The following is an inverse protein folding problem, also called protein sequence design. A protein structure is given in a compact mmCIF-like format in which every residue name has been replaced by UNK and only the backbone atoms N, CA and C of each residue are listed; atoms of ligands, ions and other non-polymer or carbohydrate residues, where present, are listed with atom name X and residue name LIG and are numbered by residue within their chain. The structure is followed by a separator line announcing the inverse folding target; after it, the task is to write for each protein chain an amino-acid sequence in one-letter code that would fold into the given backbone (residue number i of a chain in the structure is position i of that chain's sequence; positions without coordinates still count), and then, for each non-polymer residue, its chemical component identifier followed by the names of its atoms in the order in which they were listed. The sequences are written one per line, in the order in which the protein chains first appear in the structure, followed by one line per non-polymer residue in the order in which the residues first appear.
data_IF_480851553810
#
_entry.id   IF_480851553810
#
_cell.length_a   1.000
_cell.length_b   1.000
_cell.length_c   1.000
_cell.angle_alpha   90.00
_cell.angle_beta   90.00
_cell.angle_gamma   90.00
#
_symmetry.space_group_name_H-M   'P 1'
#
loop_
_entity.id
_entity.type
_entity.pdbx_description
1 polymer ?
#
# COMPACT_ATOMS: atom_id res chain seq x y z
N UNK A 1 -9.46 -24.72 17.39
CA UNK A 1 -10.70 -24.24 18.31
C UNK A 1 -11.51 -23.35 17.73
N UNK A 2 -12.59 -23.65 16.59
CA UNK A 2 -13.15 -22.76 15.89
C UNK A 2 -14.08 -20.79 16.81
N UNK A 3 -13.78 -20.23 16.19
CA UNK A 3 -13.90 -19.04 16.46
C UNK A 3 -15.21 -19.26 15.99
N UNK A 4 -15.71 -18.60 16.77
CA UNK A 4 -17.28 -18.42 16.96
C UNK A 4 -17.74 -17.46 15.93
N UNK A 5 -18.72 -17.47 15.42
CA UNK A 5 -18.89 -16.10 14.10
C UNK A 5 -20.19 -15.66 15.54
N UNK A 6 -19.70 -14.41 15.54
CA UNK A 6 -20.44 -13.63 16.50
C UNK A 6 -21.54 -12.57 15.57
N UNK A 7 -22.45 -13.25 15.14
CA UNK A 7 -23.98 -12.27 14.48
C UNK A 7 -24.14 -12.07 13.41
N UNK A 8 -23.90 -12.36 12.31
CA UNK A 8 -23.80 -11.98 10.88
C UNK A 8 -23.86 -13.36 9.85
N UNK A 9 -25.08 -12.78 9.13
CA UNK A 9 -25.22 -13.40 7.71
C UNK A 9 -24.51 -13.84 6.93
N UNK A 10 -24.60 -14.78 5.68
CA UNK A 10 -23.73 -14.87 5.03
C UNK A 10 -23.19 -13.24 4.12
N UNK A 11 -22.09 -12.69 3.52
CA UNK A 11 -22.08 -11.57 2.66
C UNK A 11 -23.06 -11.61 1.63
N UNK A 12 -23.56 -10.61 1.21
CA UNK A 12 -24.06 -10.37 0.35
C UNK A 12 -23.44 -10.18 -1.05
N UNK A 13 -21.76 -9.76 -0.82
CA UNK A 13 -20.95 -9.49 -2.25
C UNK A 13 -19.41 -9.71 -1.54
N UNK A 14 -18.48 -10.44 -2.57
CA UNK A 14 -17.17 -10.70 -1.62
C UNK A 14 -16.70 -10.35 -3.19
N UNK A 15 -15.19 -9.43 -2.74
CA UNK A 15 -14.50 -8.93 -3.84
C UNK A 15 -12.88 -9.16 -3.52
N UNK A 16 -12.12 -9.74 -4.64
CA UNK A 16 -10.95 -10.11 -4.68
C UNK A 16 -10.50 -7.92 -5.14
N UNK A 17 -9.67 -7.68 -4.12
CA UNK A 17 -8.96 -6.62 -4.53
C UNK A 17 -7.74 -6.29 -4.50
N UNK A 18 -6.80 -5.75 -5.66
CA UNK A 18 -5.70 -5.56 -6.01
C UNK A 18 -5.02 -4.56 -6.63
N UNK A 19 -3.72 -4.13 -6.47
CA UNK A 19 -3.42 -3.05 -7.67
C UNK A 19 -1.71 -2.95 -7.39
N UNK A 20 -1.52 -2.26 -8.60
CA UNK A 20 0.02 -2.22 -8.45
C UNK A 20 0.79 -3.84 -8.61
N UNK A 21 0.18 -4.38 -9.59
CA UNK A 21 0.73 -6.06 -10.04
C UNK A 21 1.99 -5.42 -10.63
N UNK A 22 2.47 -4.41 -11.51
CA UNK A 22 3.78 -4.52 -12.96
C UNK A 22 3.89 -6.00 -12.67
N UNK A 23 3.29 -6.29 -14.11
CA UNK A 23 3.57 -7.76 -15.04
C UNK A 23 4.59 -6.71 -15.51
N UNK A 24 6.10 -7.49 -15.45
CA UNK A 24 6.90 -6.80 -15.92
C UNK A 24 7.61 -8.24 -17.29
N UNK A 25 7.77 -9.34 -16.79
CA UNK A 25 8.07 -10.27 -17.50
C UNK A 25 6.89 -11.49 -16.76
N UNK A 26 7.26 -12.93 -17.69
CA UNK A 26 6.51 -14.22 -16.93
C UNK A 26 6.18 -14.59 -15.37
N UNK A 27 7.66 -13.88 -15.17
CA UNK A 27 8.32 -13.98 -13.72
C UNK A 27 7.17 -13.60 -12.24
N UNK A 28 6.37 -12.31 -12.85
CA UNK A 28 5.38 -11.97 -11.60
C UNK A 28 3.96 -13.09 -11.95
N UNK A 29 3.62 -13.63 -13.29
CA UNK A 29 2.69 -14.16 -13.42
C UNK A 29 2.08 -15.06 -12.02
N UNK A 30 3.16 -15.72 -11.93
CA UNK A 30 2.50 -16.87 -10.82
C UNK A 30 2.30 -16.61 -9.43
N UNK A 31 2.82 -15.01 -8.95
CA UNK A 31 1.89 -14.96 -7.50
C UNK A 31 0.22 -13.85 -8.10
N UNK A 32 0.37 -13.21 -8.87
CA UNK A 32 -0.59 -12.62 -9.70
C UNK A 32 -1.87 -14.34 -9.86
N UNK A 33 -1.72 -14.77 -10.22
CA UNK A 33 -2.45 -16.29 -10.57
C UNK A 33 -2.61 -16.41 -9.19
N UNK A 34 -1.91 -16.55 -8.08
CA UNK A 34 -2.10 -17.13 -6.98
C UNK A 34 -3.08 -16.41 -6.57
N UNK A 35 -3.40 -15.00 -6.28
CA UNK A 35 -4.16 -14.10 -5.81
C UNK A 35 -5.47 -14.57 -6.55
N UNK A 36 -5.52 -14.38 -7.70
CA UNK A 36 -6.79 -15.03 -8.38
C UNK A 36 -7.39 -16.49 -8.20
N UNK A 37 -6.53 -17.35 -7.95
CA UNK A 37 -7.03 -18.38 -7.65
C UNK A 37 -7.52 -18.24 -5.77
N UNK A 38 -6.81 -17.78 -5.32
CA UNK A 38 -7.15 -17.23 -3.80
C UNK A 38 -9.17 -17.09 -3.80
N UNK A 39 -9.54 -15.16 -4.65
CA UNK A 39 -10.24 -15.25 -5.01
C UNK A 39 -11.52 -16.28 -5.47
N UNK A 40 -11.08 -17.00 -6.30
CA UNK A 40 -12.02 -18.25 -6.96
C UNK A 40 -12.13 -19.02 -6.05
N UNK A 41 -11.29 -19.47 -4.87
CA UNK A 41 -11.48 -20.66 -3.62
C UNK A 41 -12.18 -19.82 -2.86
N UNK A 42 -12.33 -18.40 -3.04
CA UNK A 42 -13.28 -18.05 -2.18
C UNK A 42 -14.34 -16.91 -2.47
N UNK A 43 -14.95 -17.69 -3.60
CA UNK A 43 -15.73 -17.50 -4.41
C UNK A 43 -16.43 -16.06 -4.54
N UNK A 44 -15.34 -15.27 -4.88
CA UNK A 44 -15.59 -13.92 -5.10
C UNK A 44 -16.30 -13.68 -6.29
N UNK A 45 -17.19 -12.37 -6.19
CA UNK A 45 -18.09 -12.18 -7.49
C UNK A 45 -17.57 -10.84 -8.19
N UNK A 46 -16.28 -10.30 -8.00
CA UNK A 46 -15.67 -9.27 -8.95
C UNK A 46 -14.14 -9.64 -8.02
N UNK A 47 -13.44 -8.83 -9.34
CA UNK A 47 -12.07 -8.36 -8.90
C UNK A 47 -11.75 -7.42 -9.30
N UNK A 48 -11.52 -6.42 -8.15
CA UNK A 48 -10.95 -4.72 -8.76
C UNK A 48 -9.56 -4.62 -8.52
N UNK A 49 -8.76 -4.33 -9.73
CA UNK A 49 -7.54 -3.73 -10.06
C UNK A 49 -7.75 -2.64 -10.21
N UNK A 50 -7.14 -2.05 -9.16
CA UNK A 50 -6.88 -0.38 -8.90
C UNK A 50 -5.61 0.24 -9.48
N UNK A 51 -4.93 -0.60 -11.00
CA UNK A 51 -4.13 0.08 -11.70
C UNK A 51 -2.97 -0.11 -11.67
N UNK A 52 -2.02 0.10 -12.32
CA UNK A 52 -0.46 -0.24 -12.52
C UNK A 52 -0.55 -1.64 -12.30
N UNK A 53 -1.34 -2.62 -13.56
CA UNK A 53 -1.24 -3.96 -14.03
C UNK A 53 0.05 -4.40 -14.64
N UNK A 54 0.56 -3.52 -15.84
CA UNK A 54 1.72 -3.47 -16.59
C UNK A 54 3.04 -2.69 -15.42
N UNK A 55 4.16 -3.11 -15.66
CA UNK A 55 5.27 -2.20 -15.15
C UNK A 55 5.39 -1.03 -16.15
N UNK A 56 5.60 -1.30 -17.63
CA UNK A 56 6.23 -0.81 -18.37
C UNK A 56 4.96 0.08 -19.54
N UNK A 57 3.69 -0.07 -18.93
CA UNK A 57 2.65 -0.42 -20.08
C UNK A 57 2.30 -0.33 -21.94
N UNK A 58 3.16 -2.07 -21.62
CA UNK A 58 3.79 -2.72 -23.02
C UNK A 58 2.32 -3.69 -23.29
N UNK A 59 1.89 -3.63 -24.24
CA UNK A 59 1.13 -4.77 -24.79
C UNK A 59 1.37 -6.21 -24.43
N UNK A 60 2.53 -6.54 -24.54
CA UNK A 60 2.57 -7.88 -24.02
C UNK A 60 2.61 -8.16 -22.85
N UNK A 61 2.62 -7.06 -21.68
CA UNK A 61 2.71 -7.37 -20.33
C UNK A 61 1.30 -7.56 -19.80
N UNK A 62 0.52 -6.18 -20.99
CA UNK A 62 -1.23 -6.91 -20.93
C UNK A 62 -1.73 -8.05 -21.27
N UNK A 63 -1.37 -8.42 -22.09
CA UNK A 63 -1.15 -9.81 -22.75
C UNK A 63 -1.49 -10.76 -21.64
N UNK A 64 -0.30 -10.79 -21.24
CA UNK A 64 0.14 -11.30 -19.60
C UNK A 64 -1.15 -11.55 -18.35
N UNK A 65 -1.48 -10.09 -18.40
CA UNK A 65 -2.59 -10.22 -17.13
C UNK A 65 -3.61 -10.84 -18.02
N UNK A 66 -4.74 -10.38 -18.81
CA UNK A 66 -5.41 -11.20 -19.82
C UNK A 66 -4.95 -12.76 -19.49
N UNK A 67 -4.04 -13.44 -19.99
CA UNK A 67 -4.22 -14.75 -19.62
C UNK A 67 -4.05 -15.31 -18.77
N UNK A 68 -3.48 -14.68 -17.68
CA UNK A 68 -3.38 -15.04 -15.99
C UNK A 68 -4.71 -14.93 -15.63
N UNK A 69 -5.53 -14.12 -16.49
CA UNK A 69 -7.04 -14.06 -15.96
C UNK A 69 -7.92 -15.33 -16.49
N UNK A 70 -7.63 -15.29 -17.88
CA UNK A 70 -8.71 -16.13 -18.29
C UNK A 70 -8.18 -17.19 -18.08
N UNK A 71 -7.05 -17.66 -17.95
CA UNK A 71 -6.21 -19.19 -17.16
C UNK A 71 -7.38 -19.54 -15.61
N UNK A 72 -7.18 -18.29 -14.98
CA UNK A 72 -8.08 -19.03 -13.86
C UNK A 72 -9.30 -18.47 -13.91
N UNK A 73 -10.21 -17.94 -14.54
CA UNK A 73 -11.83 -17.42 -14.74
C UNK A 73 -12.07 -17.61 -16.21
N UNK A 74 -11.96 -18.88 -16.64
CA UNK A 74 -12.56 -19.11 -18.32
C UNK A 74 -13.84 -18.60 -18.40
N UNK A 75 -13.91 -17.61 -19.44
CA UNK A 75 -15.33 -17.15 -20.17
C UNK A 75 -15.90 -16.22 -18.94
N UNK A 76 -14.83 -15.48 -17.92
CA UNK A 76 -16.05 -14.89 -16.74
C UNK A 76 -15.93 -15.50 -15.49
N UNK A 77 -16.20 -16.82 -15.44
CA UNK A 77 -17.31 -17.38 -15.01
C UNK A 77 -15.56 -19.08 -13.81
N UNK A 78 -16.64 -18.62 -12.43
CA UNK A 78 -15.82 -19.56 -11.56
C UNK A 78 -16.05 -20.90 -11.62
N UNK A 79 -15.46 -21.91 -11.00
CA UNK A 79 -15.68 -23.18 -11.15
C UNK A 79 -16.90 -23.83 -10.88
N UNK A 80 -17.88 -23.44 -10.46
CA UNK A 80 -19.25 -23.44 -9.71
C UNK A 80 -20.30 -22.94 -11.05
N UNK A 81 -19.71 -22.53 -11.83
CA UNK A 81 -20.57 -21.77 -13.24
C UNK A 81 -20.82 -20.29 -12.81
N UNK A 82 -20.86 -19.51 -11.94
CA UNK A 82 -21.32 -18.21 -11.37
C UNK A 82 -20.26 -17.42 -12.27
N UNK A 83 -20.78 -15.91 -12.40
CA UNK A 83 -20.08 -15.28 -13.01
C UNK A 83 -19.49 -14.99 -11.88
N UNK A 84 -17.97 -14.39 -12.65
CA UNK A 84 -17.14 -12.86 -11.82
C UNK A 84 -16.62 -11.71 -12.94
N UNK A 85 -16.75 -10.61 -12.28
CA UNK A 85 -16.56 -9.38 -12.63
C UNK A 85 -15.34 -9.08 -12.71
N UNK A 86 -14.88 -8.41 -13.89
CA UNK A 86 -13.43 -7.48 -14.27
C UNK A 86 -13.86 -6.12 -13.63
N UNK A 87 -13.47 -5.17 -12.50
CA UNK A 87 -13.73 -4.28 -12.49
C UNK A 87 -12.17 -3.61 -12.39
N UNK A 88 -11.62 -3.41 -13.28
CA UNK A 88 -10.24 -3.00 -13.73
C UNK A 88 -10.09 -1.79 -14.06
N UNK A 89 -8.98 -0.53 -13.51
CA UNK A 89 -8.57 -0.11 -14.16
C UNK A 89 -7.27 0.32 -14.44
N UNK A 90 -7.15 1.05 -15.65
CA UNK A 90 -5.39 1.73 -16.02
C UNK A 90 -5.01 2.29 -14.83
N UNK A 91 -3.76 2.27 -14.41
CA UNK A 91 -2.53 3.11 -13.64
C UNK A 91 -2.43 3.91 -14.96
N UNK A 92 -1.02 4.37 -13.74
CA UNK A 92 0.06 5.16 -15.11
C UNK A 92 1.16 4.54 -15.32
N UNK A 93 1.82 3.46 -14.98
CA UNK A 93 2.40 2.63 -15.96
C UNK A 93 1.48 2.32 -16.75
N UNK A 94 0.59 1.54 -16.64
CA UNK A 94 -0.62 1.19 -17.89
C UNK A 94 -0.15 1.92 -19.40
N UNK A 95 -0.16 3.05 -19.23
CA UNK A 95 -0.51 4.40 -19.99
C UNK A 95 0.74 5.18 -20.28
N UNK A 96 2.02 5.11 -19.22
CA UNK A 96 2.81 5.95 -19.97
C UNK A 96 4.16 5.31 -20.28
N UNK A 97 3.79 3.97 -20.37
CA UNK A 97 5.49 3.44 -21.46
C UNK A 97 6.33 3.32 -21.03
N UNK A 98 7.99 2.96 -21.46
CA UNK A 98 8.90 2.70 -20.97
C UNK A 98 9.49 3.60 -20.25
N UNK A 99 9.37 3.40 -18.73
CA UNK A 99 9.84 4.60 -17.70
C UNK A 99 9.20 5.96 -18.17
N UNK A 100 9.59 6.41 -16.82
CA UNK A 100 9.08 8.14 -16.37
C UNK A 100 9.98 8.69 -17.38
N UNK A 101 9.31 9.84 -18.27
CA UNK A 101 10.29 10.79 -19.04
C UNK A 101 10.55 9.81 -20.79
N UNK A 102 10.43 8.59 -21.00
CA UNK A 102 10.88 8.24 -22.26
C UNK A 102 10.31 9.10 -22.95
N UNK A 103 11.03 9.96 -23.80
CA UNK A 103 10.47 10.55 -25.05
C UNK A 103 10.22 9.68 -26.37
N UNK A 104 9.47 9.70 -27.28
CA UNK A 104 9.55 9.13 -28.54
C UNK A 104 11.10 8.71 -29.00
N UNK A 105 11.95 10.27 -29.20
CA UNK A 105 13.44 9.76 -29.78
C UNK A 105 14.17 8.71 -28.72
N UNK A 106 13.78 9.10 -27.44
CA UNK A 106 14.80 7.91 -26.54
C UNK A 106 14.15 6.41 -26.57
N UNK A 107 12.52 6.21 -26.70
CA UNK A 107 12.31 4.89 -27.30
C UNK A 107 12.97 4.11 -28.93
N UNK A 108 12.98 5.42 -29.98
CA UNK A 108 13.45 5.19 -30.77
C UNK A 108 15.20 4.73 -30.79
N UNK A 109 15.87 5.50 -30.29
CA UNK A 109 16.97 5.10 -29.67
C UNK A 109 17.30 3.83 -29.22
N UNK A 110 16.65 3.14 -27.85
CA UNK A 110 16.75 2.63 -27.42
C UNK A 110 16.22 1.22 -27.99
N UNK A 111 15.05 1.22 -29.16
CA UNK A 111 14.53 0.32 -29.98
C UNK A 111 14.85 0.76 -31.58
N UNK A 112 16.29 0.90 -31.80
CA UNK A 112 16.16 1.72 -33.52
C UNK A 112 15.31 1.10 -34.86
N UNK A 113 14.42 -0.69 -34.47
CA UNK A 113 14.07 -1.23 -35.16
C UNK A 113 12.53 -1.11 -35.00
N UNK A 114 12.07 -1.02 -36.13
CA UNK A 114 10.48 -0.74 -36.12
C UNK A 114 9.79 -2.33 -35.95
N UNK A 115 10.65 -3.33 -36.09
CA UNK A 115 10.01 -4.90 -35.32
C UNK A 115 9.73 -5.02 -33.79
N UNK A 116 11.15 -4.85 -33.20
CA UNK A 116 11.58 -4.62 -32.07
C UNK A 116 10.50 -3.39 -31.39
N UNK A 117 10.46 -1.92 -32.21
CA UNK A 117 9.12 -1.00 -31.04
C UNK A 117 8.01 -1.64 -32.01
N UNK A 118 7.59 -2.09 -32.64
CA UNK A 118 6.33 -2.60 -32.16
C UNK A 118 5.96 -4.22 -31.68
N UNK A 119 7.10 -4.96 -31.08
CA UNK A 119 7.02 -5.75 -30.11
C UNK A 119 6.62 -5.03 -28.95
N UNK A 120 7.69 -3.72 -28.33
CA UNK A 120 7.25 -3.29 -27.22
C UNK A 120 6.61 -2.03 -27.19
N UNK A 121 5.35 -2.07 -28.21
CA UNK A 121 4.78 -1.17 -28.20
C UNK A 121 4.12 -0.38 -26.84
N UNK A 122 4.01 0.69 -26.70
CA UNK A 122 3.49 1.56 -25.65
C UNK A 122 2.11 1.31 -25.97
N UNK A 123 1.32 1.49 -24.91
CA UNK A 123 -0.65 1.63 -24.92
C UNK A 123 -0.71 2.44 -25.49
N UNK A 124 -0.84 3.39 -26.54
CA UNK A 124 -1.05 4.23 -27.14
C UNK A 124 -2.63 4.21 -27.52
N UNK A 125 -3.08 3.32 -28.17
CA UNK A 125 -4.40 3.06 -28.40
C UNK A 125 -5.19 1.94 -27.15
N UNK A 126 -5.53 2.59 -26.72
CA UNK A 126 -5.96 2.15 -25.24
C UNK A 126 -7.28 1.76 -25.30
N UNK A 127 -8.01 1.94 -26.26
CA UNK A 127 -9.42 0.96 -26.65
C UNK A 127 -8.85 -0.54 -27.20
N UNK A 128 -8.27 -0.05 -28.33
CA UNK A 128 -8.18 -1.30 -29.12
C UNK A 128 -7.46 -2.58 -28.00
N UNK A 129 -6.68 -2.38 -27.24
CA UNK A 129 -5.68 -2.99 -25.96
C UNK A 129 -6.86 -3.55 -25.08
N UNK A 130 -7.45 -2.72 -24.86
CA UNK A 130 -8.41 -3.05 -23.31
C UNK A 130 -9.57 -3.97 -24.03
N UNK A 131 -9.89 -3.73 -25.02
CA UNK A 131 -10.95 -4.42 -25.97
C UNK A 131 -10.58 -5.91 -26.10
N UNK A 132 -9.52 -6.32 -27.06
CA UNK A 132 -8.79 -7.25 -27.48
C UNK A 132 -8.28 -8.15 -26.39
N UNK A 133 -7.55 -7.41 -25.02
CA UNK A 133 -6.84 -8.03 -24.04
C UNK A 133 -8.20 -8.23 -22.91
N UNK A 134 -8.76 -7.68 -22.71
CA UNK A 134 -9.80 -8.18 -21.47
C UNK A 134 -10.89 -8.52 -21.90
N UNK A 135 -11.77 -8.39 -22.89
CA UNK A 135 -12.93 -8.93 -23.98
C UNK A 135 -14.09 -7.70 -23.52
N UNK A 136 -13.49 -6.62 -23.58
CA UNK A 136 -14.89 -5.18 -22.84
C UNK A 136 -14.43 -4.43 -23.19
N UNK A 137 -15.90 -3.63 -24.11
CA UNK A 137 -15.89 -2.44 -23.83
C UNK A 137 -15.26 -1.26 -23.25
N UNK A 138 -14.54 -0.06 -24.31
CA UNK A 138 -13.50 0.40 -23.37
C UNK A 138 -14.39 2.05 -23.20
N UNK A 139 -14.28 2.68 -21.82
CA UNK A 139 -15.02 3.82 -21.60
C UNK A 139 -13.91 4.33 -20.80
N UNK A 140 -13.23 5.33 -20.46
CA UNK A 140 -12.59 6.25 -19.60
C UNK A 140 -13.52 6.35 -18.16
N UNK A 141 -14.96 6.17 -18.15
CA UNK A 141 -15.27 5.93 -16.81
C UNK A 141 -16.19 5.42 -17.06
N UNK A 142 -16.57 4.17 -16.34
CA UNK A 142 -17.72 2.98 -16.52
C UNK A 142 -18.32 2.77 -15.44
N UNK A 143 -19.42 2.34 -15.22
CA UNK A 143 -20.39 1.97 -14.30
C UNK A 143 -20.51 0.52 -14.89
N UNK A 144 -20.38 -0.33 -13.80
CA UNK A 144 -20.95 -2.22 -13.65
C UNK A 144 -21.70 -2.66 -12.35
N UNK A 145 -23.15 -3.13 -12.72
CA UNK A 145 -23.95 -4.04 -11.74
C UNK A 145 -23.35 -5.82 -11.00
N UNK A 146 -22.80 -5.44 -10.23
CA UNK A 146 -22.66 -6.43 -9.19
C UNK A 146 -23.07 -7.39 -8.11
N UNK A 147 -24.44 -8.21 -8.44
CA UNK A 147 -25.74 -8.53 -7.81
C UNK A 147 -25.97 -7.27 -6.64
N UNK A 148 -26.35 -6.78 -7.82
CA UNK A 148 -27.24 -5.25 -7.70
C UNK A 148 -26.43 -4.36 -6.53
N UNK A 149 -25.33 -4.54 -6.44
CA UNK A 149 -24.13 -3.32 -5.96
C UNK A 149 -23.66 -2.14 -7.31
N UNK A 150 -23.88 -1.41 -7.29
CA UNK A 150 -23.42 -0.24 -8.49
C UNK A 150 -21.24 -0.47 -8.01
N UNK A 151 -20.70 -0.53 -9.19
CA UNK A 151 -19.34 -0.08 -9.50
C UNK A 151 -18.81 1.09 -10.54
N UNK A 152 -17.98 1.72 -10.10
CA UNK A 152 -17.67 2.76 -11.04
C UNK A 152 -16.04 2.62 -11.15
N UNK A 153 -15.51 2.84 -12.56
CA UNK A 153 -14.13 2.94 -12.74
C UNK A 153 -13.70 4.10 -13.36
N UNK A 154 -12.70 4.64 -12.92
CA UNK A 154 -11.93 5.75 -14.07
C UNK A 154 -10.50 4.92 -14.26
N UNK A 155 -10.35 4.86 -15.21
CA UNK A 155 -9.11 4.83 -16.03
C UNK A 155 -8.06 6.38 -15.50
N UNK A 156 -7.39 5.97 -15.42
CA UNK A 156 -6.06 7.04 -15.40
C UNK A 156 -5.98 7.84 -16.54
N UNK A 157 -6.50 9.32 -16.23
CA UNK A 157 -6.28 10.50 -17.19
C UNK A 157 -7.76 10.78 -17.27
N UNK A 158 -8.82 10.11 -16.66
CA UNK A 158 -10.31 10.28 -16.91
C UNK A 158 -10.55 10.75 -15.60
N UNK A 159 -10.23 10.91 -14.38
CA UNK A 159 -10.57 10.85 -12.99
C UNK A 159 -11.47 12.62 -12.87
N UNK A 160 -11.02 13.29 -14.18
CA UNK A 160 -11.66 14.55 -14.14
C UNK A 160 -12.92 14.25 -14.58
N UNK A 161 -13.34 13.46 -15.60
CA UNK A 161 -14.47 13.04 -15.50
C UNK A 161 -16.08 12.56 -14.40
N UNK A 162 -15.19 11.84 -13.32
CA UNK A 162 -15.96 11.10 -12.79
C UNK A 162 -16.80 12.09 -12.04
N UNK A 163 -16.97 13.73 -11.59
CA UNK A 163 -18.01 14.19 -11.26
C UNK A 163 -19.15 14.32 -11.87
N UNK A 164 -18.95 14.62 -13.42
CA UNK A 164 -19.89 14.81 -13.98
C UNK A 164 -20.73 13.40 -14.79
N UNK A 165 -19.72 12.15 -14.57
CA UNK A 165 -20.30 10.97 -14.69
C UNK A 165 -21.39 10.68 -13.82
N UNK A 166 -21.02 11.23 -12.26
CA UNK A 166 -21.74 10.84 -11.34
C UNK A 166 -23.06 11.64 -10.96
N UNK A 167 -23.26 12.94 -11.41
CA UNK A 167 -24.19 13.73 -11.41
C UNK A 167 -25.18 13.09 -12.99
N UNK A 168 -24.78 12.93 -14.17
CA UNK A 168 -25.60 12.44 -15.01
C UNK A 168 -26.09 10.90 -14.71
N UNK A 169 -25.54 10.18 -14.02
CA UNK A 169 -25.82 8.82 -13.65
C UNK A 169 -26.67 8.50 -12.29
N UNK A 170 -26.50 9.66 -11.56
CA UNK A 170 -26.98 9.62 -10.11
C UNK A 170 -28.23 8.55 -10.07
N UNK A 171 -29.47 9.03 -10.79
CA UNK A 171 -31.02 8.02 -10.17
C UNK A 171 -30.39 6.63 -10.91
N UNK A 172 -30.07 7.20 -12.28
CA UNK A 172 -30.24 5.95 -13.10
C UNK A 172 -29.19 4.48 -12.09
N UNK A 173 -28.16 4.30 -11.34
CA UNK A 173 -27.37 4.15 -10.54
C UNK A 173 -27.63 3.35 -9.17
N UNK A 174 -28.71 4.67 -8.72
CA UNK A 174 -29.21 4.34 -7.43
C UNK A 174 -27.78 5.30 -6.38
N UNK A 175 -27.31 6.36 -6.60
CA UNK A 175 -25.97 6.39 -5.64
C UNK A 175 -26.36 7.10 -4.18
N UNK A 176 -27.07 7.84 -4.15
CA UNK A 176 -28.16 8.66 -3.18
C UNK A 176 -28.75 7.45 -2.37
N UNK A 177 -29.20 6.40 -2.59
CA UNK A 177 -29.37 5.41 -1.68
C UNK A 177 -28.39 4.99 -0.39
N UNK A 178 -29.00 4.17 0.37
CA UNK A 178 -28.35 4.02 1.56
C UNK A 178 -27.70 2.57 1.06
N UNK A 179 -27.45 1.75 -0.35
CA UNK A 179 -27.07 1.03 -0.07
C UNK A 179 -25.26 1.41 -0.67
N UNK A 180 -24.45 0.41 -0.32
CA UNK A 180 -23.06 1.50 -0.69
C UNK A 180 -22.71 1.06 -2.44
N UNK A 181 -22.03 1.86 -3.12
CA UNK A 181 -21.52 1.59 -4.08
C UNK A 181 -20.12 2.06 -4.48
N UNK A 182 -19.52 1.42 -5.17
CA UNK A 182 -18.15 1.08 -5.52
C UNK A 182 -17.33 1.94 -6.12
N UNK A 183 -16.08 2.67 -5.98
CA UNK A 183 -15.54 2.94 -6.69
C UNK A 183 -14.21 2.72 -7.33
N UNK A 184 -13.59 2.56 -7.96
CA UNK A 184 -12.56 2.76 -8.26
C UNK A 184 -11.36 3.74 -9.23
N UNK A 185 -10.06 4.17 -8.88
CA UNK A 185 -9.07 4.44 -9.61
C UNK A 185 -7.49 4.43 -9.19
N UNK A 186 -6.58 4.98 -9.46
CA UNK A 186 -5.35 4.70 -9.61
C UNK A 186 -5.04 5.08 -8.47
N UNK A 187 -4.86 6.91 -8.59
CA UNK A 187 -4.18 7.62 -7.40
C UNK A 187 -4.95 7.46 -6.20
N UNK A 188 -5.01 7.80 -4.40
CA UNK A 188 -5.78 7.75 -3.87
C UNK A 188 -6.77 9.55 -3.54
N UNK A 189 -7.91 9.02 -3.41
CA UNK A 189 -8.81 10.67 -3.53
C UNK A 189 -7.85 11.39 -2.41
N UNK A 190 -7.69 12.56 -3.10
CA UNK A 190 -6.88 13.53 -1.66
C UNK A 190 -7.33 13.75 -0.27
N UNK A 191 -6.27 13.70 0.30
CA UNK A 191 -6.11 13.82 2.06
C UNK A 191 -7.21 12.73 2.73
N UNK A 192 -7.06 11.16 2.02
CA UNK A 192 -7.86 10.65 2.13
C UNK A 192 -6.44 9.30 2.59
N UNK A 193 -6.33 8.16 2.33
CA UNK A 193 -5.23 7.39 2.93
C UNK A 193 -3.75 8.25 3.29
N UNK A 194 -3.40 7.06 4.33
CA UNK A 194 -2.29 7.64 4.93
C UNK A 194 -1.92 9.07 5.56
N UNK A 195 -3.30 10.03 5.57
CA UNK A 195 -3.59 11.24 5.75
C UNK A 195 -2.93 12.34 4.93
N UNK A 196 -3.51 13.61 4.79
CA UNK A 196 -3.27 14.33 4.21
C UNK A 196 -1.86 14.56 3.90
N UNK A 197 -1.41 15.05 2.56
CA UNK A 197 -0.15 15.32 1.59
C UNK A 197 0.76 14.02 1.75
N UNK A 198 0.21 12.71 1.95
CA UNK A 198 0.22 11.46 1.58
C UNK A 198 1.29 11.31 0.22
N UNK A 199 1.96 10.95 -0.45
CA UNK A 199 2.10 10.13 -1.76
C UNK A 199 1.37 9.15 -2.24
N UNK A 200 1.00 9.54 -3.67
CA UNK A 200 0.03 8.79 -4.54
C UNK A 200 -1.15 9.23 -4.42
N UNK A 201 -0.88 10.62 -4.00
CA UNK A 201 -2.85 11.27 -4.34
C UNK A 201 -3.24 12.07 -5.04
N UNK A 202 -4.36 11.83 -5.74
CA UNK A 202 -4.75 12.76 -6.64
C UNK A 202 -4.89 14.77 -6.19
N UNK A 203 -5.33 14.96 -6.70
CA UNK A 203 -4.89 16.95 -6.44
C UNK A 203 -6.76 17.11 -5.96
N UNK A 204 -7.35 16.02 -5.09
CA UNK A 204 -8.49 15.93 -4.72
C UNK A 204 -9.60 16.39 -5.64
N UNK A 205 -9.34 15.55 -6.87
CA UNK A 205 -10.60 15.37 -7.87
C UNK A 205 -11.61 14.42 -7.51
N UNK A 206 -11.26 13.45 -7.01
CA UNK A 206 -12.21 12.22 -6.68
C UNK A 206 -13.15 12.74 -5.10
N UNK A 207 -12.57 13.29 -4.06
CA UNK A 207 -12.15 13.47 -3.05
C UNK A 207 -13.75 14.73 -3.20
N UNK A 208 -13.55 15.83 -4.30
CA UNK A 208 -14.41 16.66 -4.19
C UNK A 208 -15.88 15.71 -4.99
N UNK A 209 -15.66 14.54 -5.94
CA UNK A 209 -16.78 14.27 -6.71
C UNK A 209 -17.57 13.41 -5.58
N UNK A 210 -16.88 12.52 -4.66
CA UNK A 210 -17.34 11.71 -3.83
C UNK A 210 -18.03 12.54 -2.55
N UNK A 211 -17.70 13.41 -1.53
CA UNK A 211 -18.46 14.32 -0.90
C UNK A 211 -19.41 14.20 -1.08
N UNK A 212 -20.17 14.38 -2.11
CA UNK A 212 -21.67 13.79 -2.17
C UNK A 212 -22.12 13.15 -1.47
N UNK A 213 -21.46 12.10 -1.88
CA UNK A 213 -21.86 10.36 -1.56
C UNK A 213 -21.49 9.70 -0.16
N UNK A 214 -21.99 9.93 0.94
CA UNK A 214 -21.34 9.35 1.99
C UNK A 214 -21.72 7.77 2.13
N UNK A 215 -22.03 7.46 1.11
CA UNK A 215 -22.47 5.76 0.76
C UNK A 215 -21.27 5.63 -0.15
N UNK A 216 -20.58 5.86 -0.87
CA UNK A 216 -19.51 5.45 -1.64
C UNK A 216 -18.38 5.17 -1.02
N UNK A 217 -17.55 3.83 -1.63
CA UNK A 217 -16.62 3.14 -0.97
C UNK A 217 -15.21 3.06 -2.14
N UNK A 218 -14.56 3.83 -1.81
CA UNK A 218 -13.28 4.34 -2.80
C UNK A 218 -11.75 3.14 -2.49
N UNK A 219 -11.97 2.63 -3.61
CA UNK A 219 -10.21 1.76 -3.84
C UNK A 219 -9.26 2.27 -4.41
N UNK A 220 -7.99 2.77 -4.02
CA UNK A 220 -7.21 3.31 -4.91
C UNK A 220 -5.59 2.66 -4.68
N UNK A 221 -4.72 2.44 -5.00
CA UNK A 221 -3.57 2.30 -5.52
C UNK A 221 -2.39 3.03 -5.54
N UNK A 222 -1.25 2.80 -6.46
CA UNK A 222 -0.15 4.10 -6.29
C UNK A 222 1.08 4.46 -5.44
N UNK A 223 0.31 4.29 -4.57
CA UNK A 223 1.23 4.07 -3.25
C UNK A 223 2.29 3.45 -2.92
N UNK A 224 1.46 1.78 -3.01
CA UNK A 224 2.46 0.46 -2.56
C UNK A 224 2.25 0.55 -1.05
N UNK A 225 1.78 1.63 -0.37
CA UNK A 225 1.53 1.58 1.23
C UNK A 225 1.23 0.04 1.78
N UNK A 226 2.19 -0.51 2.73
CA UNK A 226 1.36 -1.65 3.26
C UNK A 226 0.00 -2.04 4.24
N UNK A 227 -0.43 -3.12 3.57
CA UNK A 227 -1.67 -3.03 4.36
C UNK A 227 -1.73 -3.52 5.80
N UNK A 228 -0.92 -3.56 6.55
CA UNK A 228 -0.56 -3.24 7.87
C UNK A 228 -0.50 -2.10 8.76
N UNK A 229 -0.77 -1.08 7.87
CA UNK A 229 -0.76 0.12 8.27
C UNK A 229 -2.41 0.66 8.40
N UNK A 230 -2.65 0.71 9.80
CA UNK A 230 -4.19 0.79 9.76
C UNK A 230 -4.42 2.49 9.20
N UNK A 231 -3.54 3.42 8.87
CA UNK A 231 -4.34 4.91 7.86
C UNK A 231 -4.60 4.35 6.13
N UNK A 232 -4.36 2.70 6.18
CA UNK A 232 -4.76 2.53 4.65
C UNK A 232 -6.57 2.77 4.43
N UNK A 233 -7.24 2.62 5.49
CA UNK A 233 -8.66 3.13 5.91
C UNK A 233 -9.21 4.46 6.25
N UNK A 234 -9.57 5.01 5.19
CA UNK A 234 -10.10 6.63 5.50
C UNK A 234 -11.61 6.44 5.80
N UNK A 235 -12.39 7.23 6.74
CA UNK A 235 -13.76 7.48 6.85
C UNK A 235 -13.78 9.07 6.84
N UNK A 236 -14.45 9.77 5.98
CA UNK A 236 -14.72 10.74 6.17
C UNK A 236 -16.33 11.48 5.54
N UNK A 237 -16.53 12.36 4.54
CA UNK A 237 -17.40 12.27 3.75
C UNK A 237 -17.96 11.31 2.86
N UNK A 238 -16.72 10.20 2.90
CA UNK A 238 -17.02 8.99 2.04
C UNK A 238 -15.96 8.11 2.98
N UNK A 239 -15.88 6.26 2.13
CA UNK A 239 -14.90 5.97 2.65
C UNK A 239 -13.85 5.39 2.02
N UNK A 240 -12.45 6.06 1.96
CA UNK A 240 -11.63 5.91 0.85
C UNK A 240 -10.80 4.27 1.71
N UNK A 241 -10.26 3.57 0.70
CA UNK A 241 -9.59 2.42 0.94
C UNK A 241 -7.90 2.32 -0.04
N UNK A 242 -7.14 2.23 0.35
CA UNK A 242 -5.63 1.63 -0.06
C UNK A 242 -5.62 0.59 -0.34
N UNK A 243 -5.57 0.11 -1.81
CA UNK A 243 -4.78 -1.48 -1.98
C UNK A 243 -3.78 -1.98 -1.88
N UNK A 244 -3.10 -1.59 -1.27
CA UNK A 244 -1.56 -1.84 -1.49
C UNK A 244 -0.87 -2.22 -2.51
N UNK A 245 0.00 -3.42 -3.02
CA UNK A 245 0.86 -3.68 -4.08
C UNK A 245 1.08 -5.25 -3.66
N UNK A 246 0.60 -5.65 -5.71
CA UNK A 246 1.11 -6.96 -5.42
C UNK A 246 2.76 -7.10 -6.19
N UNK A 247 3.62 -5.99 -6.23
CA UNK A 247 4.63 -6.07 -6.84
C UNK A 247 5.53 -5.77 -5.40
N UNK A 248 5.80 -4.67 -4.76
CA UNK A 248 6.65 -4.27 -3.84
C UNK A 248 6.01 -3.08 -3.05
N UNK A 249 6.16 -3.20 -1.74
CA UNK A 249 5.49 -1.88 -0.89
C UNK A 249 6.64 -1.05 -0.31
N UNK A 250 5.88 0.16 -0.59
CA UNK A 250 6.56 1.20 -0.01
C UNK A 250 6.24 1.84 1.70
N UNK A 251 7.25 2.13 2.52
CA UNK A 251 6.55 2.87 3.57
C UNK A 251 7.16 4.67 3.42
N UNK A 252 6.48 5.20 4.15
CA UNK A 252 6.57 6.62 4.45
C UNK A 252 8.07 6.42 4.30
N UNK A 253 8.46 8.36 3.36
CA UNK A 253 9.70 8.78 4.03
C UNK A 253 10.49 8.90 4.83
N UNK A 254 12.05 9.21 4.89
CA UNK A 254 12.93 9.70 6.47
C UNK A 254 12.90 8.76 6.75
N UNK A 255 12.89 7.48 6.54
CA UNK A 255 13.59 6.44 6.99
C UNK A 255 14.95 5.69 6.90
N UNK A 256 15.69 5.33 7.86
CA UNK A 256 17.08 5.32 7.57
C UNK A 256 17.33 3.71 6.94
N UNK A 257 16.75 2.69 7.44
CA UNK A 257 17.30 1.52 6.72
C UNK A 257 16.20 1.32 5.19
N UNK A 258 16.02 2.14 4.38
CA UNK A 258 15.03 1.96 3.67
C UNK A 258 16.05 1.88 2.14
N UNK A 259 15.70 0.86 1.49
CA UNK A 259 16.49 0.91 0.12
C UNK A 259 16.03 1.85 -0.80
N UNK A 260 17.03 3.21 -1.36
CA UNK A 260 16.89 4.08 -2.35
C UNK A 260 16.97 3.71 -3.90
N UNK A 261 15.54 3.12 -4.66
CA UNK A 261 15.74 3.87 -5.71
C UNK A 261 16.51 4.81 -5.58
N UNK A 262 17.58 4.82 -7.20
CA UNK A 262 18.10 5.88 -7.65
C UNK A 262 18.36 7.43 -7.05
N UNK A 263 17.35 7.85 -6.48
CA UNK A 263 17.14 9.34 -5.90
C UNK A 263 17.85 9.35 -4.55
N UNK A 264 18.87 9.64 -4.12
CA UNK A 264 19.15 10.42 -2.79
C UNK A 264 18.31 11.07 -1.88
N UNK A 265 17.57 11.89 -2.80
CA UNK A 265 17.12 13.37 -1.78
C UNK A 265 15.85 12.61 -1.35
N UNK A 266 15.30 11.78 -2.03
CA UNK A 266 14.25 11.12 -1.74
C UNK A 266 13.75 9.70 -0.94
N UNK A 267 14.00 9.57 0.15
CA UNK A 267 14.37 8.35 1.36
C UNK A 267 13.09 7.99 1.30
N UNK A 268 12.79 6.74 0.06
CA UNK A 268 11.41 6.23 -0.07
C UNK A 268 12.51 4.60 0.75
N UNK A 269 11.79 4.41 2.04
CA UNK A 269 12.21 3.14 1.61
C UNK A 269 11.22 1.78 0.27
N UNK A 270 11.83 1.47 0.20
CA UNK A 270 11.65 0.21 -0.64
C UNK A 270 11.83 -1.36 -0.29
N UNK A 271 10.72 -1.70 -0.01
CA UNK A 271 10.99 -2.77 0.86
C UNK A 271 11.26 -4.10 -0.13
N UNK A 272 12.24 -4.81 0.28
CA UNK A 272 12.85 -6.07 -0.69
C UNK A 272 11.24 -6.89 -1.30
N UNK A 273 11.60 -6.92 -2.50
CA UNK A 273 10.58 -7.53 -3.52
C UNK A 273 10.12 -8.88 -2.85
N UNK A 274 10.87 -9.41 -2.02
CA UNK A 274 10.39 -11.19 -1.58
C UNK A 274 9.63 -10.65 -0.46
N UNK A 275 9.22 -9.71 0.28
CA UNK A 275 8.74 -8.94 1.46
C UNK A 275 7.65 -8.92 1.55
N UNK A 276 6.76 -8.08 0.71
CA UNK A 276 5.49 -8.38 0.28
C UNK A 276 4.76 -8.11 -0.78
N UNK A 277 3.82 -9.36 -0.80
CA UNK A 277 2.61 -9.01 -2.39
C UNK A 277 1.37 -8.82 -1.38
N UNK A 278 0.85 -7.68 -1.45
CA UNK A 278 -0.60 -7.98 -0.18
C UNK A 278 -1.30 -7.67 -1.73
N UNK A 279 -2.44 -7.72 -0.91
CA UNK A 279 -4.30 -7.30 -1.31
C UNK A 279 -5.23 -8.33 -0.28
N UNK A 280 -6.59 -7.72 -0.64
CA UNK A 280 -7.01 -7.80 0.35
C UNK A 280 -8.48 -9.10 -0.39
N UNK A 281 -9.44 -9.45 0.62
CA UNK A 281 -10.78 -10.11 0.05
C UNK A 281 -11.82 -9.12 0.78
N UNK A 282 -12.75 -8.35 0.52
CA UNK A 282 -13.95 -7.73 0.84
C UNK A 282 -15.11 -8.06 0.98
N UNK A 283 -15.55 -8.25 2.07
CA UNK A 283 -16.72 -8.77 2.54
C UNK A 283 -17.90 -7.76 2.90
N UNK A 284 -19.15 -8.21 1.94
CA UNK A 284 -19.88 -6.80 1.96
C UNK A 284 -21.52 -7.42 3.00
N UNK A 285 -21.99 -6.53 3.49
CA UNK A 285 -22.78 -7.02 4.67
C UNK A 285 -23.69 -5.48 4.50
N UNK A 286 -24.82 -5.61 5.15
CA UNK A 286 -25.67 -4.64 5.16
C UNK A 286 -25.07 -3.23 6.14
N UNK A 287 -24.09 -3.70 6.76
CA UNK A 287 -23.75 -2.65 8.22
C UNK A 287 -22.32 -2.60 7.99
N UNK A 288 -21.81 -3.17 7.48
CA UNK A 288 -20.17 -3.15 7.36
C UNK A 288 -19.79 -3.66 5.85
N UNK A 289 -18.51 -3.64 5.67
CA UNK A 289 -17.42 -4.43 5.13
C UNK A 289 -16.18 -4.89 6.34
N UNK A 290 -16.00 -6.59 5.79
CA UNK A 290 -14.91 -7.36 6.66
C UNK A 290 -14.22 -7.17 5.49
N UNK A 291 -12.90 -6.77 5.95
CA UNK A 291 -11.54 -6.68 4.79
C UNK A 291 -10.50 -7.59 5.28
N UNK A 292 -10.37 -8.76 4.95
CA UNK A 292 -9.03 -9.64 5.11
C UNK A 292 -7.92 -9.64 4.10
N UNK A 293 -6.94 -8.70 4.77
CA UNK A 293 -5.58 -8.47 4.22
C UNK A 293 -4.81 -9.74 4.66
N UNK A 294 -4.34 -9.95 3.25
CA UNK A 294 -3.51 -11.18 2.65
C UNK A 294 -1.81 -10.86 2.09
N UNK A 295 -1.20 -11.19 2.42
CA UNK A 295 0.56 -11.61 1.85
C UNK A 295 0.43 -12.72 0.94
N UNK A 296 0.61 -12.71 -0.62
CA UNK A 296 0.62 -13.99 -1.59
C UNK A 296 1.57 -14.59 -1.71
N UNK A 297 2.73 -14.22 -1.53
CA UNK A 297 3.92 -15.10 -1.25
C UNK A 297 3.81 -16.32 -0.95
N UNK A 298 2.93 -16.29 0.91
CA UNK A 298 2.66 -17.88 0.89
C UNK A 298 1.57 -18.05 1.98
N UNK A 299 0.27 -17.10 1.58
CA UNK A 299 -1.35 -17.01 1.40
C UNK A 299 -1.30 -16.52 3.12
N UNK A 300 -0.64 -15.91 3.94
CA UNK A 300 -0.88 -15.63 4.96
C UNK A 300 -1.72 -14.21 5.63
N UNK A 301 -2.19 -14.40 6.47
CA UNK A 301 -2.74 -13.16 6.76
C UNK A 301 -1.59 -11.77 7.44
N UNK A 302 -1.84 -10.90 6.81
CA UNK A 302 -0.97 -9.45 7.31
C UNK A 302 -0.89 -9.00 8.44
N UNK A 303 -2.64 -8.95 9.17
CA UNK A 303 -3.18 -8.73 10.26
C UNK A 303 -4.85 -9.01 10.61
N UNK A 304 -5.16 -8.90 11.62
CA UNK A 304 -6.46 -8.65 12.03
C UNK A 304 -7.64 -8.01 10.60
N UNK A 305 -8.35 -8.77 10.78
CA UNK A 305 -9.52 -8.48 9.43
C UNK A 305 -10.33 -6.43 10.03
N UNK A 306 -10.17 -5.71 9.17
CA UNK A 306 -10.91 -5.04 9.27
C UNK A 306 -12.56 -4.55 8.99
N UNK A 307 -13.11 -4.39 10.48
CA UNK A 307 -14.66 -4.37 10.31
C UNK A 307 -15.02 -2.28 10.01
N UNK A 308 -14.99 -2.35 8.86
CA UNK A 308 -15.04 -0.96 8.88
C UNK A 308 -16.85 -0.75 8.44
N UNK A 309 -17.46 -0.13 9.64
CA UNK A 309 -19.29 -0.10 9.53
C UNK A 309 -18.86 1.22 8.09
N UNK A 310 -20.23 0.97 8.06
CA UNK A 310 -20.91 1.51 6.93
C UNK A 310 -22.31 2.65 7.01
N UNK A 311 -22.35 2.54 8.60
CA UNK A 311 -23.69 3.29 9.47
C UNK A 311 -23.85 4.63 9.60
N UNK A 312 -22.15 5.47 8.80
CA UNK A 312 -21.93 7.08 9.04
C UNK A 312 -21.21 7.32 10.76
N UNK A 313 -21.07 6.09 11.33
CA UNK A 313 -19.86 6.37 12.74
C UNK A 313 -18.52 6.83 12.37
N UNK A 314 -18.37 7.13 11.42
CA UNK A 314 -16.67 7.11 10.73
C UNK A 314 -15.51 6.44 11.32
N UNK A 315 -15.69 5.39 11.65
CA UNK A 315 -14.76 4.68 12.89
C UNK A 315 -13.56 4.61 12.76
N UNK A 316 -12.97 4.78 11.40
CA UNK A 316 -11.80 4.69 10.54
C UNK A 316 -11.46 6.46 10.24
N UNK A 317 -11.97 7.56 10.40
CA UNK A 317 -11.73 8.85 10.31
C UNK A 317 -10.39 8.98 11.26
N UNK A 318 -9.14 9.68 11.07
CA UNK A 318 -7.94 9.45 11.95
C UNK A 318 -8.16 10.30 13.02
N UNK A 319 -8.87 11.30 13.32
CA UNK A 319 -9.01 11.33 14.71
C UNK A 319 -9.33 10.45 15.60
N UNK A 320 -10.48 9.72 15.52
CA UNK A 320 -11.42 7.99 16.27
C UNK A 320 -10.29 7.63 15.72
N UNK A 321 -9.69 7.30 14.84
CA UNK A 321 -9.45 6.18 15.12
C UNK A 321 -7.33 5.90 15.92
N UNK A 322 -6.75 7.57 15.47
CA UNK A 322 -5.79 7.36 16.21
C UNK A 322 -6.10 7.62 17.46
N UNK A 323 -7.25 7.66 17.91
CA UNK A 323 -7.16 8.17 20.06
C UNK A 323 -7.53 6.53 20.22
N UNK A 324 -7.45 5.67 19.61
CA UNK A 324 -7.78 4.21 20.02
C UNK A 324 -6.30 3.26 19.79
N UNK A 325 -5.31 4.07 19.03
CA UNK A 325 -4.55 3.76 19.24
C UNK A 325 -3.21 3.13 20.32
N UNK A 326 -2.65 1.89 20.93
CA UNK A 326 -1.75 1.81 22.15
C UNK A 326 -0.69 1.85 21.46
N UNK A 327 0.20 2.57 21.67
CA UNK A 327 1.66 2.34 21.47
C UNK A 327 2.44 1.27 21.69
N UNK A 328 3.23 0.59 21.09
CA UNK A 328 3.98 -0.77 21.51
C UNK A 328 4.83 -0.20 22.31
N UNK A 329 5.26 -1.50 23.02
CA UNK A 329 6.15 -0.63 24.69
C UNK A 329 7.13 -2.35 24.35
N UNK A 330 8.50 -1.74 24.85
CA UNK A 330 9.19 -2.73 24.86
C UNK A 330 9.13 -3.72 25.52
N UNK A 331 10.33 -4.58 26.49
CA UNK A 331 9.75 -5.76 27.18
C UNK A 331 10.43 -5.45 28.56
N UNK A 332 9.82 -5.35 29.32
CA UNK A 332 10.70 -5.22 30.75
C UNK A 332 12.65 -5.87 30.90
N UNK A 333 13.58 -5.11 30.85
CA UNK A 333 14.46 -5.36 31.09
C UNK A 333 15.19 -5.37 29.64
N UNK A 334 14.60 -4.17 28.70
CA UNK A 334 14.84 -4.39 27.61
C UNK A 334 16.45 -3.63 27.59
N UNK A 335 17.44 -3.28 26.82
CA UNK A 335 18.33 -2.71 27.00
C UNK A 335 19.10 -2.92 25.62
N UNK A 336 19.73 -1.35 24.91
CA UNK A 336 20.31 -0.44 23.92
C UNK A 336 22.03 -0.50 24.21
N UNK A 337 22.49 -1.38 23.11
CA UNK A 337 24.06 -1.77 22.92
C UNK A 337 24.20 -0.61 22.42
N UNK A 338 25.67 -0.18 22.59
CA UNK A 338 26.34 0.80 20.90
C UNK A 338 27.46 -0.25 21.02
N UNK A 339 27.54 -0.02 20.08
CA UNK A 339 28.55 -0.22 19.03
C UNK A 339 29.82 0.80 18.15
N UNK A 340 30.99 0.94 17.89
CA UNK A 340 31.51 1.40 17.23
C UNK A 340 32.68 0.68 16.26
N UNK A 341 32.53 0.98 14.70
CA UNK A 341 33.46 0.53 13.53
C UNK A 341 33.57 0.93 12.32
N UNK A 342 34.51 0.34 11.62
CA UNK A 342 34.31 1.43 10.49
C UNK A 342 33.20 0.47 9.66
N UNK A 343 32.55 1.69 8.63
CA UNK A 343 31.45 1.25 7.70
C UNK A 343 31.38 1.62 6.41
N UNK A 344 30.13 1.21 5.69
CA UNK A 344 30.16 2.15 4.09
C UNK A 344 29.11 3.07 4.32
N UNK A 345 29.41 4.44 4.25
CA UNK A 345 27.91 5.33 4.19
C UNK A 345 27.22 4.57 2.79
N UNK A 346 25.96 5.44 2.64
CA UNK A 346 25.00 5.57 1.67
C UNK A 346 25.59 5.54 0.07
N UNK A 347 26.91 6.04 -0.25
CA UNK A 347 27.56 6.12 -1.52
C UNK A 347 28.89 5.30 -1.52
N UNK A 348 28.37 4.32 -0.17
CA UNK A 348 29.68 3.43 -0.50
C UNK A 348 31.34 4.02 0.35
N UNK A 349 30.94 5.09 0.77
CA UNK A 349 32.55 5.66 0.94
C UNK A 349 33.04 4.95 2.55
N UNK A 350 34.28 4.66 2.76
CA UNK A 350 34.25 3.95 4.40
C UNK A 350 34.38 5.30 5.09
N UNK A 351 33.23 5.20 6.30
CA UNK A 351 33.50 5.78 7.15
C UNK A 351 33.53 4.98 8.82
N UNK A 352 33.60 5.76 9.88
CA UNK A 352 33.65 5.43 11.82
C UNK A 352 32.33 5.62 11.48
N UNK A 353 31.39 4.61 12.03
CA UNK A 353 30.01 4.49 12.13
C UNK A 353 29.69 4.14 14.23
N UNK A 354 28.85 4.74 14.28
CA UNK A 354 28.24 3.93 15.99
C UNK A 354 26.95 3.69 15.82
N UNK A 355 26.92 2.09 15.96
CA UNK A 355 25.65 1.53 15.76
C UNK A 355 24.62 1.23 16.87
N UNK A 356 23.39 1.59 16.57
CA UNK A 356 22.29 1.40 18.13
C UNK A 356 21.72 0.18 17.74
N UNK A 357 21.82 -1.04 18.62
CA UNK A 357 21.41 -2.30 18.74
C UNK A 357 20.05 -2.37 19.46
N UNK A 358 19.19 -2.48 19.97
CA UNK A 358 17.89 -3.13 20.26
C UNK A 358 17.20 -3.67 20.33
N UNK A 359 16.73 -4.72 21.25
CA UNK A 359 15.30 -5.46 20.98
C UNK A 359 13.96 -4.43 19.65
N UNK A 360 13.51 -5.78 19.38
CA UNK A 360 12.30 -5.84 18.44
C UNK A 360 10.94 -5.42 20.12
N UNK A 361 10.17 -4.21 20.12
CA UNK A 361 9.26 -3.90 20.49
C UNK A 361 8.25 -4.84 20.34
N UNK A 362 7.00 -5.07 21.13
CA UNK A 362 6.09 -5.63 21.14
C UNK A 362 4.52 -4.66 20.45
N UNK A 363 4.34 -5.51 19.36
CA UNK A 363 3.00 -4.91 19.37
C UNK A 363 1.90 -4.92 20.39
N UNK A 364 1.31 -3.88 19.95
CA UNK A 364 0.08 -3.59 20.98
C UNK A 364 -1.12 -4.23 20.21
N UNK A 365 -2.01 -3.97 21.46
CA UNK A 365 -3.05 -5.00 20.71
C UNK A 365 -4.06 -4.36 19.74
N UNK A 366 -3.72 -2.92 19.47
CA UNK A 366 -4.44 -2.42 18.24
C UNK A 366 -3.84 -1.75 17.27
N UNK A 367 -1.95 -1.95 17.76
CA UNK A 367 -1.01 -1.48 16.03
C UNK A 367 0.16 -2.35 16.28
N UNK A 368 0.86 -2.10 15.58
CA UNK A 368 2.21 -2.71 15.01
C UNK A 368 3.16 -1.54 15.34
N UNK A 369 4.40 -2.26 15.68
CA UNK A 369 5.17 -0.94 15.59
C UNK A 369 5.91 -1.29 13.90
N UNK A 370 5.39 0.62 13.76
CA UNK A 370 5.59 1.32 12.77
C UNK A 370 7.16 1.18 12.44
N UNK A 371 7.97 2.25 13.35
CA UNK A 371 9.34 2.62 13.49
C UNK A 371 9.72 2.56 14.71
N UNK A 372 10.92 2.68 14.68
CA UNK A 372 12.06 3.63 16.15
C UNK A 372 12.54 4.66 15.76
N UNK A 373 11.93 5.67 16.74
CA UNK A 373 12.75 6.95 16.95
C UNK A 373 13.95 6.97 18.05
N UNK A 374 15.13 6.93 17.03
CA UNK A 374 16.51 6.89 17.82
C UNK A 374 17.15 7.91 17.99
N UNK A 375 17.17 8.47 19.33
CA UNK A 375 17.96 9.81 19.56
C UNK A 375 19.04 10.11 19.95
N UNK A 376 20.54 10.63 19.98
CA UNK A 376 21.63 10.54 20.78
C UNK A 376 21.18 11.97 21.79
N UNK A 377 21.62 11.61 22.27
CA UNK A 377 21.59 12.36 23.86
C UNK A 377 22.99 13.09 24.41
N UNK A 378 23.74 14.34 24.30
CA UNK A 378 24.83 14.74 24.66
C UNK A 378 24.66 15.46 26.47
N UNK A 379 25.31 15.10 27.32
CA UNK A 379 25.85 15.58 28.53
C UNK A 379 26.60 16.57 28.72
N UNK A 380 25.91 17.69 29.61
CA UNK A 380 26.92 18.84 30.31
C UNK A 380 26.21 19.82 31.14
N UNK A 381 26.82 19.58 32.04
CA UNK A 381 26.78 20.23 33.55
C UNK A 381 25.01 19.24 34.06
N UNK A 382 24.98 18.24 33.72
CA UNK A 382 23.86 17.23 34.23
C UNK A 382 22.73 17.81 33.23
N UNK A 383 22.64 18.11 32.20
CA UNK A 383 21.83 18.86 31.61
C UNK A 383 21.71 18.23 30.34
N UNK A 384 20.43 17.28 29.75
CA UNK A 384 20.69 16.10 28.90
C UNK A 384 20.11 17.30 27.67
N UNK A 385 20.77 16.99 25.91
CA UNK A 385 20.03 17.85 25.25
C UNK A 385 20.28 17.00 23.85
N UNK A 386 19.45 17.17 22.71
CA UNK A 386 19.05 16.38 21.39
C UNK A 386 20.33 16.69 20.45
N UNK A 387 21.10 15.96 20.34
CA UNK A 387 22.40 16.63 19.00
C UNK A 387 22.16 15.58 18.25
N UNK A 388 21.04 14.44 17.89
CA UNK A 388 20.62 13.58 16.49
C UNK A 388 19.91 13.03 16.88
N UNK A 389 19.03 12.83 15.94
CA UNK A 389 17.60 11.79 15.68
C UNK A 389 17.91 11.35 14.27
N UNK A 390 16.93 9.72 14.81
CA UNK A 390 16.89 9.57 12.61
C UNK A 390 15.46 8.35 13.29
N UNK A 391 15.10 8.06 12.16
CA UNK A 391 13.66 6.84 12.37
C UNK A 391 14.24 5.41 11.42
N UNK A 392 14.10 4.53 12.30
CA UNK A 392 14.42 3.45 11.37
C UNK A 392 12.95 2.35 11.36
N UNK A 393 12.07 2.38 10.34
CA UNK A 393 11.44 1.44 10.18
C UNK A 393 11.58 0.13 10.85
N UNK A 394 10.16 -0.76 11.61
CA UNK A 394 10.17 -1.72 11.66
C UNK A 394 10.29 -2.63 10.95
N UNK A 395 11.55 -3.62 10.92
CA UNK A 395 11.57 -4.87 10.27
C UNK A 395 10.29 -5.74 9.90
N UNK A 396 9.15 -5.69 10.94
CA UNK A 396 8.19 -6.86 10.93
C UNK A 396 7.18 -5.73 10.36
N UNK A 397 7.02 -4.59 10.45
CA UNK A 397 6.03 -3.89 9.90
C UNK A 397 4.98 -4.60 9.00
N UNK A 398 5.46 -4.76 7.42
CA UNK A 398 4.62 -5.47 6.56
C UNK A 398 4.54 -7.06 6.34
N UNK A 399 5.61 -7.69 7.38
CA UNK A 399 5.54 -8.78 7.25
C UNK A 399 4.13 -9.48 8.24
N UNK A 400 3.74 -10.66 7.77
CA UNK A 400 2.80 -11.30 8.41
C UNK A 400 3.47 -11.50 10.24
N UNK A 401 2.59 -11.55 10.86
CA UNK A 401 2.49 -11.88 12.40
C UNK A 401 3.57 -12.87 12.31
N UNK A 402 3.87 -14.06 12.10
CA UNK A 402 4.62 -15.25 12.00
C UNK A 402 5.91 -15.16 11.39
N UNK A 403 6.22 -13.44 10.72
CA UNK A 403 7.91 -13.62 10.74
C UNK A 403 8.08 -12.35 11.36
N UNK A 404 7.74 -12.21 12.72
CA UNK A 404 8.11 -10.61 13.55
C UNK A 404 10.16 -10.80 13.81
N UNK A 405 10.35 -9.50 13.61
CA UNK A 405 11.78 -9.42 13.61
C UNK A 405 11.88 -9.41 15.25
N UNK A 406 12.94 -9.64 15.73
CA UNK A 406 13.72 -9.58 17.32
C UNK A 406 14.57 -8.85 17.79
N UNK A 407 14.90 -8.05 16.82
CA UNK A 407 15.78 -6.69 16.98
C UNK A 407 15.80 -5.59 16.14
N UNK A 408 16.32 -4.48 16.65
CA UNK A 408 16.35 -3.31 15.42
C UNK A 408 17.41 -2.82 15.70
N UNK A 409 18.53 -2.26 14.40
CA UNK A 409 19.25 -1.20 14.35
C UNK A 409 19.19 0.06 13.93
N UNK A 410 20.29 0.89 14.33
CA UNK A 410 20.37 2.15 13.66
C UNK A 410 21.81 2.47 13.55
N UNK A 411 22.23 3.52 12.45
CA UNK A 411 23.34 3.47 12.63
C UNK A 411 23.54 5.02 12.50
N UNK A 412 24.76 5.54 12.60
CA UNK A 412 25.03 7.13 12.63
C UNK A 412 26.28 6.95 12.29
N UNK A 413 26.72 8.01 11.03
CA UNK A 413 28.16 8.10 10.95
C UNK A 413 29.25 9.11 12.62
N UNK A 414 30.35 9.28 12.60
CA UNK A 414 30.51 9.68 13.57
C UNK A 414 30.78 11.06 13.14
N UNK A 415 30.58 11.64 11.82
CA UNK A 415 30.51 12.96 11.48
C UNK A 415 28.80 13.77 12.21
N UNK A 416 27.87 12.74 12.18
CA UNK A 416 26.48 13.21 12.90
C UNK A 416 26.50 13.53 14.55
N UNK A 417 27.32 13.08 15.18
CA UNK A 417 27.87 12.85 16.44
C UNK A 417 28.66 13.88 17.03
N UNK A 418 28.20 14.71 18.32
CA UNK A 418 29.65 15.22 18.97
C UNK A 418 30.65 15.14 18.78
N UNK A 419 31.93 16.04 18.99
CA UNK A 419 32.99 15.59 18.69
C UNK A 419 33.65 14.40 19.79
N UNK A 420 34.68 13.83 19.24
CA UNK A 420 35.49 12.77 19.76
C UNK A 420 35.86 12.89 21.85
N UNK A 421 35.44 12.21 22.11
CA UNK A 421 35.16 12.57 23.95
C UNK A 421 34.17 13.08 24.40
N UNK A 422 33.43 13.19 23.78
CA UNK A 422 31.91 13.62 24.23
C UNK A 422 31.08 12.39 24.57
N UNK A 423 30.73 12.97 26.00
CA UNK A 423 29.73 11.34 26.59
C UNK A 423 28.16 11.73 25.88
N UNK A 424 27.62 10.53 25.38
CA UNK A 424 26.55 10.08 24.85
C UNK A 424 25.72 9.36 25.45
N UNK A 425 24.27 9.35 25.41
CA UNK A 425 23.22 8.31 25.34
C UNK A 425 22.31 8.67 24.11
N UNK A 426 21.50 7.36 23.88
CA UNK A 426 20.83 6.92 23.23
C UNK A 426 19.59 6.35 23.59
N UNK A 427 18.39 7.02 23.04
CA UNK A 427 17.46 7.01 23.75
C UNK A 427 16.21 6.31 22.17
N UNK A 428 15.65 5.23 22.98
CA UNK A 428 15.03 4.25 21.52
C UNK A 428 13.94 4.28 21.84
N UNK A 429 12.67 4.96 21.00
CA UNK A 429 10.89 4.48 21.32
C UNK A 429 10.48 4.23 19.77
N UNK A 430 9.81 3.16 20.20
CA UNK A 430 8.93 2.74 19.32
C UNK A 430 7.51 3.34 19.47
N UNK A 431 7.28 3.65 17.75
CA UNK A 431 6.27 4.10 17.38
C UNK A 431 5.07 2.93 16.37
N UNK A 432 4.03 3.84 16.75
CA UNK A 432 2.91 2.90 15.64
C UNK A 432 2.67 4.13 15.03
N UNK A 433 1.77 3.49 13.44
CA UNK A 433 1.67 4.63 12.43
C UNK A 433 0.72 5.36 12.48
N UNK A 434 0.57 6.16 13.79
CA UNK A 434 -0.24 7.36 14.18
C UNK A 434 0.65 8.10 14.73
N UNK A 435 1.66 7.66 15.36
CA UNK A 435 2.98 8.54 15.81
C UNK A 435 3.09 8.44 17.38
N UNK A 436 1.90 7.64 17.96
CA UNK A 436 2.17 7.34 19.37
C UNK A 436 3.61 6.58 19.62
N UNK A 437 3.82 7.52 21.09
CA UNK A 437 5.35 6.46 21.17
C UNK A 437 5.16 5.90 22.71
N UNK A 438 5.96 4.52 22.47
CA UNK A 438 6.32 3.96 23.55
C UNK A 438 6.97 4.29 24.68
N UNK A 439 6.98 4.17 26.25
CA UNK A 439 8.37 4.00 26.78
C UNK A 439 9.48 3.91 26.17
N UNK A 440 10.40 4.89 26.23
CA UNK A 440 11.73 4.79 26.39
C UNK A 440 12.86 3.81 26.76
N UNK A 441 13.80 3.12 26.09
CA UNK A 441 14.79 2.20 26.21
C UNK A 441 15.80 3.27 25.91
N UNK A 442 16.92 3.53 26.95
CA UNK A 442 18.10 4.31 27.21
C UNK A 442 19.58 3.07 27.08
N UNK A 443 20.43 3.81 26.61
CA UNK A 443 21.96 3.18 26.71
C UNK A 443 22.60 3.03 27.71
N UNK A 444 23.64 3.08 28.02
CA UNK A 444 24.59 3.35 29.15
C UNK A 444 25.53 4.28 28.17
N UNK A 445 25.95 5.06 28.72
CA UNK A 445 26.76 6.59 28.53
C UNK A 445 27.62 5.78 27.79
N UNK A 446 27.81 6.19 26.09
CA UNK A 446 29.31 5.92 25.42
C UNK A 446 29.71 7.61 24.84
N UNK A 447 31.23 7.26 24.63
CA UNK A 447 32.13 8.18 24.41
C UNK A 447 32.02 8.04 22.77
N UNK A 448 31.87 9.17 21.92
CA UNK A 448 32.07 9.62 20.78
C UNK A 448 33.40 9.56 20.70
#
# INVERSE_FOLDING_TARGET
MESRHLGGGEPHLILGVLSDIHIFDEKQVPVFERALEFFRDRKADGVIIAGDMADRGLVDQLELVGKAWFKVFPENRRPDGQPIEKLFVYGNHDVQGHGYGDTPKKLAEKYPDEATRAAHRIVTDRKAVWERVFKEPWTGVYAKQVKGYTFIGSHWGYEKELEAFLKANESKLGLKGKKPFFYAQHPHPGDTVQGPWAWGHDRGVATRALSAYPNAVAFSGHSHYSLTDERCVWQGAFTSIGTSSLSYIFAQYWRENGENHDNVLMQMPILPEHLGKQGMLVSVYDDKLVIERREFLDGEKVGPDWHVPLDGSRAFAFDVRGAKMVAPEFAAGASVKVTRAMGKDRRGTATEQVTVHFPAAKPSATSRVYDYEVQAFAYHEDVDYPVASKRVLSESFHLPPTREATRGTCVFAASELPKKGTKVRFVVRPTECYGHKGRAIVSDPFET
#
